data_IF_603117391490
#
_entry.id   IF_603117391490
#
_cell.length_a   1.000
_cell.length_b   1.000
_cell.length_c   1.000
_cell.angle_alpha   90.00
_cell.angle_beta   90.00
_cell.angle_gamma   90.00
#
_symmetry.space_group_name_H-M   'P 1'
#
loop_
_entity.id
_entity.type
_entity.pdbx_description
1 polymer ?
#
# COMPACT_ATOMS: atom_id res chain seq x y z
N UNK A 1 -20.96 -19.39 -18.69
CA UNK A 1 -19.29 -19.81 -19.00
C UNK A 1 -19.38 -19.51 -17.54
N UNK A 2 -18.71 -20.98 -16.81
CA UNK A 2 -18.59 -20.62 -15.50
C UNK A 2 -16.80 -20.65 -15.63
N UNK A 3 -16.29 -19.39 -14.74
CA UNK A 3 -15.17 -19.18 -14.55
C UNK A 3 -14.56 -20.24 -13.66
N UNK A 4 -13.67 -21.00 -13.65
CA UNK A 4 -13.00 -22.27 -12.95
C UNK A 4 -12.07 -20.87 -12.46
N UNK A 5 -11.69 -21.22 -10.58
CA UNK A 5 -10.90 -20.16 -9.80
C UNK A 5 -9.91 -20.88 -9.88
N UNK A 6 -8.94 -20.68 -9.60
CA UNK A 6 -7.30 -21.15 -9.99
C UNK A 6 -7.03 -21.84 -8.56
N UNK A 7 -7.13 -23.34 -8.45
CA UNK A 7 -7.05 -23.72 -7.18
C UNK A 7 -5.76 -24.16 -6.54
N UNK A 8 -4.47 -23.13 -6.93
CA UNK A 8 -3.55 -23.18 -6.74
C UNK A 8 -2.99 -22.85 -5.40
N UNK A 9 -3.46 -22.10 -4.57
CA UNK A 9 -2.59 -21.46 -3.23
C UNK A 9 -3.22 -22.19 -1.65
N UNK A 10 -4.26 -22.62 -1.85
CA UNK A 10 -4.96 -23.23 -1.16
C UNK A 10 -4.79 -24.81 -0.98
N UNK A 11 -3.63 -25.29 -0.87
CA UNK A 11 -3.32 -26.97 -1.07
C UNK A 11 -4.32 -27.96 -0.58
N UNK A 12 -4.22 -28.50 -1.57
CA UNK A 12 -4.98 -29.94 -1.56
C UNK A 12 -5.21 -30.24 -0.02
N UNK A 13 -5.77 -30.04 0.96
CA UNK A 13 -6.65 -30.96 2.45
C UNK A 13 -7.74 -30.49 2.68
N UNK A 14 -8.33 -29.38 1.66
CA UNK A 14 -9.21 -28.66 2.52
C UNK A 14 -10.80 -29.51 1.95
N UNK A 15 -11.54 -30.17 2.92
CA UNK A 15 -13.01 -30.57 2.56
C UNK A 15 -13.87 -29.30 2.08
N UNK A 16 -14.84 -29.80 1.21
CA UNK A 16 -15.79 -27.89 0.74
C UNK A 16 -16.46 -27.67 1.81
N UNK A 17 -16.58 -28.42 2.75
CA UNK A 17 -17.47 -28.96 4.08
C UNK A 17 -17.12 -27.73 5.23
N UNK A 18 -15.85 -27.80 5.05
CA UNK A 18 -14.93 -26.59 5.68
C UNK A 18 -15.22 -25.00 5.82
N UNK A 19 -15.43 -24.65 4.82
CA UNK A 19 -15.08 -23.20 4.27
C UNK A 19 -16.55 -22.61 4.25
N UNK A 20 -17.17 -21.55 4.61
CA UNK A 20 -18.24 -20.73 5.09
C UNK A 20 -17.99 -19.65 4.35
N UNK A 21 -18.72 -18.87 3.45
CA UNK A 21 -18.88 -18.03 2.39
C UNK A 21 -19.84 -16.77 3.06
N UNK A 22 -19.24 -15.42 2.77
CA UNK A 22 -19.79 -14.43 3.49
C UNK A 22 -20.00 -13.14 2.45
N UNK A 23 -20.21 -12.48 2.76
CA UNK A 23 -20.38 -11.47 2.14
C UNK A 23 -19.03 -10.63 2.38
N UNK A 24 -17.91 -9.82 1.68
CA UNK A 24 -16.77 -9.32 1.79
C UNK A 24 -16.61 -7.94 2.56
N UNK A 25 -16.61 -7.89 3.81
CA UNK A 25 -16.86 -6.77 5.15
C UNK A 25 -16.02 -5.91 4.34
N UNK A 26 -14.57 -5.99 3.21
CA UNK A 26 -13.91 -4.83 2.88
C UNK A 26 -14.40 -4.38 1.69
N UNK A 27 -14.85 -5.11 0.61
CA UNK A 27 -14.96 -4.41 -0.64
C UNK A 27 -16.58 -4.45 -1.06
N UNK A 28 -17.30 -4.82 -0.07
CA UNK A 28 -18.79 -5.25 -0.16
C UNK A 28 -19.42 -5.29 -1.40
N UNK A 29 -18.73 -6.56 -2.23
CA UNK A 29 -18.79 -7.41 -3.48
C UNK A 29 -20.43 -7.87 -3.17
N UNK A 30 -21.26 -7.71 -4.32
CA UNK A 30 -22.46 -8.10 -4.01
C UNK A 30 -22.67 -9.73 -4.24
N UNK A 31 -21.50 -10.57 -4.66
CA UNK A 31 -21.67 -12.01 -4.34
C UNK A 31 -20.75 -12.38 -3.10
N UNK A 32 -21.11 -13.40 -2.56
CA UNK A 32 -20.39 -14.34 -1.06
C UNK A 32 -19.40 -14.88 -1.86
N UNK A 33 -17.99 -13.83 -2.02
CA UNK A 33 -16.78 -14.26 -2.17
C UNK A 33 -15.78 -14.19 -1.29
N UNK A 34 -16.17 -14.08 0.10
CA UNK A 34 -14.83 -14.14 1.35
C UNK A 34 -15.46 -15.22 1.73
N UNK A 35 -14.57 -16.10 2.34
CA UNK A 35 -14.45 -17.77 2.14
C UNK A 35 -13.76 -17.46 3.60
N UNK A 36 -14.20 -18.09 4.75
CA UNK A 36 -13.74 -18.17 6.31
C UNK A 36 -13.81 -19.85 6.51
N UNK A 37 -12.70 -20.29 6.67
CA UNK A 37 -11.95 -21.59 7.51
C UNK A 37 -12.30 -21.69 8.87
N UNK A 38 -13.24 -21.73 10.21
CA UNK A 38 -12.99 -22.02 10.65
C UNK A 38 -11.93 -23.18 11.70
N UNK A 39 -11.64 -24.17 11.06
CA UNK A 39 -10.86 -25.45 11.71
C UNK A 39 -9.20 -24.99 11.26
N UNK A 40 -9.35 -24.51 10.27
CA UNK A 40 -7.79 -23.85 9.66
C UNK A 40 -7.48 -22.38 10.02
N UNK A 41 -8.55 -21.56 11.33
CA UNK A 41 -8.16 -20.83 11.39
C UNK A 41 -7.95 -19.09 10.67
N UNK A 42 -8.35 -19.51 9.08
CA UNK A 42 -7.91 -18.58 7.67
C UNK A 42 -8.88 -18.22 7.48
N UNK A 43 -9.01 -17.06 6.55
CA UNK A 43 -10.17 -16.09 5.94
C UNK A 43 -9.50 -15.46 4.28
N UNK A 44 -9.69 -15.31 3.31
CA UNK A 44 -9.83 -14.74 2.28
C UNK A 44 -10.94 -14.25 1.17
N UNK A 45 -10.85 -13.08 1.20
CA UNK A 45 -11.60 -13.05 0.13
C UNK A 45 -10.86 -13.04 -1.76
N UNK A 46 -11.93 -13.72 -2.17
CA UNK A 46 -11.55 -13.75 -3.73
C UNK A 46 -11.58 -12.75 -4.71
N UNK A 47 -11.99 -11.61 -4.44
CA UNK A 47 -12.32 -9.90 -5.22
C UNK A 47 -11.52 -9.29 -4.97
N UNK A 48 -11.22 -8.51 -3.83
CA UNK A 48 -10.50 -7.62 -3.59
C UNK A 48 -8.95 -8.36 -2.58
N UNK A 49 -8.49 -9.94 -2.31
CA UNK A 49 -7.66 -10.44 -2.11
C UNK A 49 -7.28 -10.31 -0.40
N UNK A 50 -7.86 -9.53 0.27
CA UNK A 50 -7.90 -9.34 1.49
C UNK A 50 -7.88 -10.84 2.31
N UNK A 51 -7.03 -11.15 2.91
CA UNK A 51 -6.84 -12.59 3.88
C UNK A 51 -6.09 -12.29 5.15
N UNK A 52 -6.02 -13.30 5.75
CA UNK A 52 -5.41 -13.39 7.19
C UNK A 52 -5.08 -15.08 7.67
N UNK A 53 -4.82 -15.13 8.42
CA UNK A 53 -4.32 -16.73 9.11
C UNK A 53 -4.92 -16.53 10.36
N UNK A 54 -5.31 -15.62 10.73
CA UNK A 54 -6.06 -15.94 12.45
C UNK A 54 -7.43 -14.83 12.30
N UNK A 55 -8.29 -15.65 12.71
CA UNK A 55 -10.12 -15.00 12.82
C UNK A 55 -9.67 -13.93 13.94
N UNK A 56 -9.04 -14.33 15.10
CA UNK A 56 -9.01 -12.60 15.96
C UNK A 56 -8.43 -11.85 14.99
N UNK A 57 -8.04 -11.83 14.11
CA UNK A 57 -7.43 -10.63 13.16
C UNK A 57 -8.38 -10.25 12.29
N UNK A 58 -8.93 -10.72 12.08
CA UNK A 58 -10.32 -10.85 11.33
C UNK A 58 -11.20 -9.69 11.94
N UNK A 59 -11.29 -10.47 13.36
CA UNK A 59 -12.65 -9.53 14.17
C UNK A 59 -11.97 -8.41 14.44
N UNK A 60 -10.80 -8.09 15.13
CA UNK A 60 -10.06 -6.82 15.19
C UNK A 60 -10.08 -5.67 13.90
N UNK A 61 -10.02 -6.30 12.52
CA UNK A 61 -9.99 -5.45 11.34
C UNK A 61 -11.13 -4.71 11.60
N UNK A 62 -12.70 -5.43 11.89
CA UNK A 62 -13.70 -5.13 11.91
C UNK A 62 -13.93 -4.02 12.79
N UNK A 63 -13.17 -4.22 13.76
CA UNK A 63 -13.62 -3.40 15.04
C UNK A 63 -14.73 -3.50 16.08
N UNK A 64 -14.88 -5.20 16.16
CA UNK A 64 -15.61 -5.22 16.58
C UNK A 64 -15.57 -5.23 18.32
N UNK A 65 -16.66 -5.13 19.09
CA UNK A 65 -16.29 -5.14 20.75
C UNK A 65 -15.45 -5.94 21.70
N UNK A 66 -15.05 -5.63 22.31
CA UNK A 66 -14.31 -6.91 22.97
C UNK A 66 -14.49 -8.11 23.82
N UNK A 67 -15.87 -7.80 24.09
CA UNK A 67 -17.16 -8.71 24.38
C UNK A 67 -16.53 -9.63 23.32
N UNK A 68 -17.03 -9.44 21.85
CA UNK A 68 -17.32 -10.31 20.51
C UNK A 68 -15.98 -11.43 20.83
N UNK A 69 -14.38 -10.33 20.69
CA UNK A 69 -13.39 -11.18 20.62
C UNK A 69 -13.62 -12.32 21.78
N UNK A 70 -14.11 -12.16 22.77
CA UNK A 70 -13.92 -12.44 24.23
C UNK A 70 -14.34 -14.18 23.76
N UNK A 71 -15.63 -13.61 23.10
CA UNK A 71 -16.91 -15.13 22.93
C UNK A 71 -15.62 -15.68 21.69
N UNK A 72 -15.19 -15.19 20.44
CA UNK A 72 -14.55 -16.06 19.31
C UNK A 72 -13.33 -16.72 20.44
N UNK A 73 -12.60 -16.10 21.41
CA UNK A 73 -11.51 -17.11 21.58
C UNK A 73 -11.80 -18.31 22.29
N UNK A 74 -13.47 -18.43 22.83
CA UNK A 74 -13.90 -19.38 23.10
C UNK A 74 -14.29 -20.34 22.39
N UNK A 75 -14.35 -19.95 21.59
CA UNK A 75 -14.70 -21.19 20.41
C UNK A 75 -13.55 -21.49 19.74
N UNK A 76 -12.29 -20.56 19.85
CA UNK A 76 -11.09 -21.41 19.51
C UNK A 76 -10.12 -21.77 19.90
N UNK A 77 -9.53 -22.79 19.15
CA UNK A 77 -8.68 -24.21 20.68
C UNK A 77 -7.60 -22.74 21.06
N UNK A 78 -7.33 -23.26 22.49
CA UNK A 78 -6.20 -23.03 23.11
C UNK A 78 -4.72 -22.78 21.89
N UNK A 79 -4.05 -23.66 21.33
CA UNK A 79 -3.37 -23.60 20.23
C UNK A 79 -3.76 -22.25 19.43
N UNK A 80 -5.05 -21.47 18.96
CA UNK A 80 -4.85 -20.80 18.14
C UNK A 80 -5.18 -19.29 18.89
N UNK A 81 -5.70 -19.18 19.61
CA UNK A 81 -5.41 -18.53 20.98
C UNK A 81 -3.69 -18.09 21.28
N UNK A 82 -3.14 -19.08 21.96
CA UNK A 82 -1.66 -19.20 21.88
C UNK A 82 -0.86 -18.46 20.67
N UNK A 83 -1.30 -18.95 19.56
CA UNK A 83 -0.10 -18.63 18.50
C UNK A 83 -0.83 -16.98 18.04
N UNK A 84 -1.81 -16.72 18.23
CA UNK A 84 -2.55 -15.53 17.56
C UNK A 84 -1.72 -14.90 18.67
N UNK A 85 -1.73 -14.51 20.14
CA UNK A 85 -1.02 -14.03 21.47
C UNK A 85 0.63 -13.63 20.55
N UNK A 86 1.11 -14.97 20.78
CA UNK A 86 2.57 -15.05 19.88
C UNK A 86 2.92 -14.06 18.83
N UNK A 87 1.91 -13.73 17.82
CA UNK A 87 2.18 -12.93 16.82
C UNK A 87 1.36 -11.44 16.76
N UNK A 88 0.92 -11.14 18.38
CA UNK A 88 0.54 -9.58 18.95
C UNK A 88 1.81 -9.38 19.66
N UNK A 89 2.28 -9.75 20.44
CA UNK A 89 4.24 -9.40 20.21
C UNK A 89 4.39 -9.22 18.84
N UNK A 90 4.15 -8.26 18.32
CA UNK A 90 5.38 -7.81 17.06
C UNK A 90 6.94 -7.77 17.92
N UNK A 91 7.20 -9.05 17.11
CA UNK A 91 8.57 -8.96 17.45
C UNK A 91 8.80 -8.01 16.42
N UNK A 92 9.86 -6.91 17.07
CA UNK A 92 10.05 -5.90 15.78
C UNK A 92 11.22 -6.81 15.28
N UNK A 93 10.83 -7.86 14.29
CA UNK A 93 11.73 -7.84 12.99
C UNK A 93 12.37 -6.93 12.48
N UNK A 94 13.68 -6.57 12.51
CA UNK A 94 14.15 -5.84 12.17
C UNK A 94 14.38 -6.17 10.70
N UNK A 95 13.61 -5.06 10.25
CA UNK A 95 13.77 -4.72 8.22
C UNK A 95 14.86 -4.72 8.23
N UNK A 96 15.98 -5.49 7.11
CA UNK A 96 16.99 -5.31 6.92
C UNK A 96 16.75 -5.14 5.44
N UNK A 97 17.87 -4.64 4.54
CA UNK A 97 17.95 -4.46 2.87
C UNK A 97 18.22 -5.99 2.39
N UNK A 98 17.57 -6.40 1.65
CA UNK A 98 18.47 -7.52 1.03
C UNK A 98 19.57 -7.18 1.19
N UNK A 99 20.43 -8.70 1.31
CA UNK A 99 22.02 -8.91 1.29
C UNK A 99 22.69 -8.57 -0.01
N UNK A 100 21.56 -8.68 -0.98
CA UNK A 100 22.38 -8.56 -2.23
C UNK A 100 22.50 -7.20 -2.89
N UNK A 101 21.76 -6.05 -1.94
CA UNK A 101 20.92 -4.87 -2.48
C UNK A 101 22.33 -4.16 -2.79
N UNK A 102 22.48 -3.67 -3.71
CA UNK A 102 23.95 -2.80 -4.41
C UNK A 102 23.07 -1.29 -4.61
N UNK A 103 23.76 0.05 -4.13
CA UNK A 103 23.07 1.20 -4.84
C UNK A 103 23.29 1.41 -6.03
N UNK A 104 22.68 2.22 -6.58
CA UNK A 104 22.63 2.59 -7.70
C UNK A 104 23.27 3.66 -8.46
N UNK A 105 23.26 4.43 -6.85
CA UNK A 105 24.72 5.56 -7.16
C UNK A 105 25.52 5.14 -7.25
N UNK A 106 26.38 4.04 -7.26
CA UNK A 106 27.66 3.48 -7.53
C UNK A 106 27.78 2.47 -8.90
N UNK A 107 28.06 3.38 -9.94
CA UNK A 107 28.12 2.61 -11.50
C UNK A 107 28.98 1.10 -11.27
N UNK A 108 28.36 -0.12 -12.02
CA UNK A 108 29.03 -1.27 -12.31
C UNK A 108 29.09 -1.23 -13.36
N UNK A 109 29.28 -2.03 -14.39
CA UNK A 109 30.01 -2.93 -15.60
C UNK A 109 29.02 -3.44 -16.32
N UNK A 110 28.43 -3.83 -14.59
CA UNK A 110 27.38 -5.13 -15.02
C UNK A 110 26.33 -5.07 -15.88
N UNK A 111 25.60 -5.85 -16.60
CA UNK A 111 24.36 -5.94 -17.99
C UNK A 111 23.37 -5.88 -16.02
N UNK A 112 23.05 -6.18 -15.53
CA UNK A 112 22.27 -6.23 -14.69
C UNK A 112 22.21 -4.48 -13.98
N UNK A 113 23.43 -4.04 -13.31
CA UNK A 113 22.93 -2.20 -13.61
C UNK A 113 22.97 -1.76 -14.71
N UNK A 114 23.02 -2.02 -15.71
CA UNK A 114 23.03 -0.92 -17.09
C UNK A 114 21.21 -1.29 -17.58
N UNK A 115 20.92 -2.50 -16.88
CA UNK A 115 19.32 -2.74 -17.37
C UNK A 115 18.73 -1.71 -16.29
N UNK A 116 19.13 -2.06 -15.03
CA UNK A 116 17.94 -1.27 -13.91
C UNK A 116 18.25 0.41 -13.98
N UNK A 117 19.26 0.81 -14.32
CA UNK A 117 19.62 2.31 -14.42
C UNK A 117 19.16 2.79 -15.75
N UNK A 118 18.90 1.96 -16.49
CA UNK A 118 17.74 2.47 -17.86
C UNK A 118 16.50 2.50 -17.42
N UNK A 119 15.72 1.49 -16.69
CA UNK A 119 14.59 1.41 -15.85
C UNK A 119 14.07 2.52 -15.49
N UNK A 120 15.45 3.11 -14.54
CA UNK A 120 15.10 4.27 -13.57
C UNK A 120 14.94 5.06 -14.17
N UNK A 121 15.86 5.47 -15.59
CA UNK A 121 15.99 6.87 -16.36
C UNK A 121 14.51 6.73 -16.68
N UNK A 122 14.37 5.59 -17.69
CA UNK A 122 13.03 5.75 -18.92
C UNK A 122 11.54 5.98 -18.16
N UNK A 123 12.03 6.08 -16.42
CA UNK A 123 10.58 6.60 -15.43
C UNK A 123 11.15 8.05 -14.92
N UNK A 124 12.14 8.96 -15.63
CA UNK A 124 12.20 10.02 -15.65
C UNK A 124 12.79 10.12 -14.10
N UNK A 125 13.47 9.41 -13.45
CA UNK A 125 14.11 9.53 -11.99
C UNK A 125 15.70 9.70 -12.61
N UNK A 126 15.72 11.23 -11.64
CA UNK A 126 17.03 11.87 -12.15
C UNK A 126 18.35 10.82 -10.88
N UNK A 127 19.65 10.96 -11.34
CA UNK A 127 20.80 10.42 -10.47
C UNK A 127 20.34 10.93 -8.83
N UNK A 128 19.45 12.49 -9.11
CA UNK A 128 19.68 13.13 -7.77
C UNK A 128 18.32 12.47 -6.88
N UNK A 129 17.32 12.03 -7.71
CA UNK A 129 16.17 11.14 -6.98
C UNK A 129 16.42 9.61 -6.35
N UNK A 130 17.82 9.31 -7.01
CA UNK A 130 18.60 8.05 -6.58
C UNK A 130 19.33 8.08 -5.77
N UNK A 131 19.92 9.27 -5.62
CA UNK A 131 20.60 9.13 -3.91
C UNK A 131 19.73 9.90 -3.16
N UNK A 132 18.56 10.58 -2.84
CA UNK A 132 17.81 11.15 -2.41
C UNK A 132 17.13 9.66 -1.61
N UNK A 133 16.53 9.12 -2.43
CA UNK A 133 15.89 8.33 -2.05
C UNK A 133 16.45 6.57 -1.14
N UNK A 134 17.58 6.98 -1.33
CA UNK A 134 18.69 5.55 -1.69
C UNK A 134 18.48 4.59 -2.18
N UNK A 135 18.05 4.54 -3.56
CA UNK A 135 17.15 3.78 -4.75
C UNK A 135 18.76 2.57 -5.22
N UNK A 136 18.35 1.44 -5.07
CA UNK A 136 19.47 0.19 -5.49
C UNK A 136 18.39 -0.88 -6.08
N UNK A 137 18.93 -1.94 -6.62
CA UNK A 137 18.97 -3.06 -6.98
C UNK A 137 19.84 -4.65 -6.26
N UNK A 138 19.26 -5.28 -6.92
CA UNK A 138 19.41 -6.98 -6.36
C UNK A 138 19.80 -7.19 -7.76
N UNK A 139 20.96 -7.78 -8.01
CA UNK A 139 21.51 -9.01 -9.24
C UNK A 139 20.93 -10.13 -8.94
N UNK A 140 21.00 -10.81 -8.19
CA UNK A 140 20.56 -12.18 -7.54
C UNK A 140 19.37 -12.21 -6.59
N UNK A 141 19.53 -13.41 -5.74
CA UNK A 141 19.04 -13.74 -4.78
C UNK A 141 17.57 -13.89 -4.80
N UNK A 142 16.83 -13.61 -3.43
CA UNK A 142 15.08 -13.55 -3.14
C UNK A 142 14.13 -12.41 -4.32
N UNK A 143 15.41 -11.07 -4.70
CA UNK A 143 14.87 -9.66 -4.91
C UNK A 143 15.69 -9.26 -6.45
N UNK A 144 16.48 -10.56 -6.68
CA UNK A 144 17.14 -10.70 -8.01
C UNK A 144 15.86 -10.14 -9.21
N UNK A 145 16.74 -9.20 -10.06
CA UNK A 145 16.33 -8.58 -11.06
C UNK A 145 14.99 -7.21 -10.76
N UNK A 146 15.46 -6.94 -9.75
CA UNK A 146 14.34 -5.70 -8.87
C UNK A 146 14.78 -4.51 -8.59
N UNK A 147 14.00 -3.64 -8.83
CA UNK A 147 15.15 -2.14 -8.07
C UNK A 147 14.73 -2.02 -7.07
N UNK A 148 15.34 -1.69 -6.12
CA UNK A 148 14.79 -1.82 -4.48
C UNK A 148 14.78 0.16 -4.18
N UNK A 149 13.62 0.64 -3.89
CA UNK A 149 13.14 1.89 -3.13
C UNK A 149 13.21 1.85 -1.69
N UNK A 150 14.00 1.83 -0.29
CA UNK A 150 13.97 2.12 0.69
C UNK A 150 13.37 3.32 1.55
N UNK A 151 12.43 2.89 2.63
CA UNK A 151 11.66 3.79 3.04
C UNK A 151 12.42 3.79 4.58
N UNK A 152 12.84 4.97 5.22
CA UNK A 152 12.90 5.08 6.67
C UNK A 152 11.87 6.22 7.61
N UNK A 153 11.97 5.79 9.28
CA UNK A 153 11.25 6.57 9.30
C UNK A 153 11.84 7.58 9.86
N UNK A 154 11.62 8.47 11.08
CA UNK A 154 11.92 10.12 11.49
C UNK A 154 13.38 9.83 11.98
N UNK A 155 13.88 8.49 12.72
CA UNK A 155 14.70 7.92 13.23
C UNK A 155 16.18 7.55 12.51
N UNK A 156 15.15 7.15 11.72
CA UNK A 156 17.11 6.93 10.23
C UNK A 156 16.37 5.23 10.15
N UNK A 157 15.73 4.71 10.80
CA UNK A 157 15.44 3.20 11.00
C UNK A 157 14.51 2.74 9.77
N UNK A 158 14.86 1.63 8.82
CA UNK A 158 14.15 1.00 7.87
C UNK A 158 12.72 0.92 8.02
N UNK A 159 12.19 1.37 7.72
CA UNK A 159 10.52 0.83 7.93
C UNK A 159 9.99 -0.03 7.10
N UNK A 160 10.34 -0.15 5.79
CA UNK A 160 9.61 -0.65 4.71
C UNK A 160 10.85 -1.14 3.42
N UNK A 161 10.39 -1.33 2.12
CA UNK A 161 10.80 -1.09 1.04
C UNK A 161 10.28 -1.56 0.00
N UNK A 162 9.78 -1.12 -0.99
CA UNK A 162 9.42 -1.77 -2.39
C UNK A 162 10.34 -2.11 -3.50
N UNK A 163 10.08 -3.36 -3.97
CA UNK A 163 11.09 -4.01 -4.56
C UNK A 163 10.13 -4.29 -5.57
N UNK A 164 10.96 -3.65 -7.11
CA UNK A 164 10.17 -3.56 -7.95
C UNK A 164 10.77 -4.18 -9.24
N UNK A 165 10.13 -5.00 -9.94
CA UNK A 165 11.12 -5.78 -11.61
C UNK A 165 11.08 -4.31 -12.55
N UNK A 166 12.48 -4.75 -13.27
CA UNK A 166 12.89 -4.09 -14.06
C UNK A 166 12.67 -4.86 -15.05
N UNK A 167 12.43 -6.13 -15.73
CA UNK A 167 11.93 -6.96 -16.17
C UNK A 167 10.76 -6.76 -16.20
N UNK A 168 10.20 -7.38 -18.04
CA UNK A 168 8.57 -7.54 -17.91
C UNK A 168 8.43 -9.36 -17.30
N UNK A 169 7.71 -8.95 -16.07
CA UNK A 169 6.95 -10.10 -15.69
C UNK A 169 5.77 -9.75 -15.13
N UNK A 170 4.94 -11.25 -15.24
CA UNK A 170 3.95 -10.68 -14.30
C UNK A 170 3.83 -10.64 -12.92
N UNK A 171 4.57 -10.78 -11.98
CA UNK A 171 5.56 -10.50 -10.84
C UNK A 171 6.34 -9.26 -11.00
N UNK A 172 4.98 -7.90 -10.72
CA UNK A 172 5.67 -6.83 -11.23
C UNK A 172 6.17 -5.96 -9.41
N UNK A 173 5.85 -6.45 -8.48
CA UNK A 173 6.24 -6.42 -7.03
C UNK A 173 6.26 -7.77 -6.36
N UNK A 174 7.14 -7.35 -5.48
CA UNK A 174 7.74 -8.20 -4.48
C UNK A 174 8.10 -7.66 -3.41
N UNK A 175 7.27 -7.23 -2.54
CA UNK A 175 7.52 -6.56 -1.15
C UNK A 175 8.30 -7.42 0.13
N UNK A 176 8.55 -7.16 1.12
CA UNK A 176 8.82 -7.66 2.30
C UNK A 176 7.72 -8.02 2.68
N UNK A 177 7.86 -9.42 3.12
CA UNK A 177 6.40 -9.74 4.05
C UNK A 177 6.14 -9.17 5.46
N UNK A 178 6.37 -7.75 5.71
CA UNK A 178 6.01 -7.04 6.74
C UNK A 178 4.81 -6.24 6.71
N UNK A 179 4.08 -5.75 7.68
CA UNK A 179 2.92 -4.89 7.14
C UNK A 179 2.95 -3.52 6.59
N UNK A 180 1.93 -3.06 5.57
CA UNK A 180 2.01 -1.86 5.21
C UNK A 180 1.67 -0.92 5.62
N UNK A 181 1.20 -0.57 7.17
CA UNK A 181 0.43 0.16 8.08
C UNK A 181 1.92 1.01 8.43
N UNK A 182 2.49 1.94 7.80
CA UNK A 182 3.94 2.51 7.72
C UNK A 182 3.99 3.92 7.22
N UNK A 183 4.69 4.68 7.54
CA UNK A 183 4.72 6.05 6.69
C UNK A 183 6.12 5.74 5.77
N UNK A 184 5.54 5.97 4.62
CA UNK A 184 6.82 5.74 3.48
C UNK A 184 7.61 7.03 3.43
N UNK A 185 8.79 7.06 3.44
CA UNK A 185 10.00 8.15 3.42
C UNK A 185 9.49 9.23 4.53
N UNK A 186 9.10 8.51 5.56
CA UNK A 186 8.99 9.64 6.97
C UNK A 186 10.07 10.16 7.27
N UNK A 187 10.80 9.84 7.12
CA UNK A 187 12.35 11.00 7.52
C UNK A 187 12.63 11.93 6.41
N UNK A 188 11.88 11.89 5.03
CA UNK A 188 11.94 13.14 4.26
C UNK A 188 10.67 14.59 4.18
N UNK A 189 9.81 13.78 5.46
CA UNK A 189 8.30 14.64 5.21
C UNK A 189 8.30 15.61 6.26
N UNK A 190 8.03 17.35 5.70
CA UNK A 190 8.07 18.26 6.78
C UNK A 190 6.77 18.15 6.78
N UNK A 191 6.07 18.08 8.15
CA UNK A 191 4.74 18.06 8.41
C UNK A 191 4.09 19.37 8.44
N UNK A 192 5.03 20.39 8.71
CA UNK A 192 4.49 22.12 8.32
C UNK A 192 4.09 22.37 6.93
N UNK A 193 4.06 21.62 6.29
CA UNK A 193 3.91 21.90 4.82
C UNK A 193 2.13 21.33 4.42
N UNK A 194 2.41 21.34 2.97
CA UNK A 194 1.07 20.53 2.22
C UNK A 194 1.89 19.34 2.10
N UNK A 195 0.86 17.87 2.57
CA UNK A 195 1.12 17.05 1.86
C UNK A 195 0.55 16.43 0.73
N UNK A 196 1.24 16.07 0.06
CA UNK A 196 0.62 15.15 -1.49
C UNK A 196 0.76 13.52 -1.24
N UNK A 197 -0.26 13.13 -1.03
CA UNK A 197 -0.80 11.52 -0.90
C UNK A 197 -1.10 10.84 -2.27
N UNK A 198 0.02 9.76 -2.51
CA UNK A 198 0.36 9.26 -3.44
C UNK A 198 -0.30 7.74 -3.40
N UNK A 199 -0.36 7.03 -4.78
CA UNK A 199 -0.84 5.58 -4.73
C UNK A 199 0.51 4.46 -4.58
N UNK A 200 1.50 5.02 -5.43
CA UNK A 200 2.88 3.98 -5.16
C UNK A 200 3.65 5.21 -4.89
N UNK A 201 5.50 4.42 -4.75
CA UNK A 201 6.71 5.00 -4.13
C UNK A 201 7.42 6.12 -5.42
N UNK A 202 6.49 5.20 -7.20
CA UNK A 202 7.44 6.27 -8.17
C UNK A 202 6.36 7.22 -8.10
N UNK A 203 5.31 7.43 -7.92
CA UNK A 203 4.36 8.56 -8.09
C UNK A 203 4.83 9.74 -7.17
N UNK A 204 5.08 9.04 -6.13
CA UNK A 204 5.73 10.22 -4.64
C UNK A 204 7.05 10.93 -5.07
N UNK A 205 7.79 10.10 -5.46
CA UNK A 205 9.72 10.54 -6.38
C UNK A 205 9.47 11.31 -7.57
N UNK A 206 8.14 11.06 -8.25
CA UNK A 206 8.26 12.21 -9.31
C UNK A 206 6.99 13.69 -9.14
N UNK A 207 6.65 13.77 -7.62
CA UNK A 207 6.43 14.58 -6.76
C UNK A 207 7.70 15.48 -6.19
N UNK A 208 8.90 14.96 -6.09
CA UNK A 208 10.02 14.74 -4.76
C UNK A 208 9.75 15.61 -4.01
N UNK A 209 8.45 16.56 -3.33
CA UNK A 209 8.75 17.37 -2.53
C UNK A 209 7.16 16.97 -1.21
N UNK A 210 7.30 16.36 -0.11
CA UNK A 210 6.61 16.33 0.67
C UNK A 210 5.06 15.17 0.13
N UNK A 211 5.87 14.08 -0.39
CA UNK A 211 5.04 13.50 -0.80
C UNK A 211 5.23 11.72 -0.19
N UNK A 212 3.89 11.08 0.06
CA UNK A 212 3.83 9.88 0.66
C UNK A 212 2.83 9.07 0.41
N UNK A 213 3.74 7.77 0.18
CA UNK A 213 3.36 6.91 -1.01
C UNK A 213 2.16 6.18 0.22
N UNK A 214 0.95 5.75 0.23
CA UNK A 214 0.55 4.72 0.64
C UNK A 214 0.73 3.46 0.63
N UNK A 215 1.10 3.17 -0.34
CA UNK A 215 1.26 1.38 -1.11
C UNK A 215 -0.55 0.73 -1.62
N UNK A 216 -1.01 1.85 -1.71
CA UNK A 216 -2.29 1.44 -2.59
C UNK A 216 -3.42 2.30 -2.21
N UNK A 217 -4.61 1.84 -2.55
CA UNK A 217 -5.29 3.03 -2.60
C UNK A 217 -6.21 3.61 -1.04
N UNK A 218 -5.63 2.84 0.19
CA UNK A 218 -6.27 3.17 1.58
C UNK A 218 -5.16 3.86 2.09
N UNK A 219 -5.72 4.87 2.78
CA UNK A 219 -4.61 5.58 3.89
C UNK A 219 -4.42 4.80 5.28
N UNK A 220 -3.30 4.41 5.26
CA UNK A 220 -2.58 3.85 6.12
C UNK A 220 -2.56 3.92 7.56
N UNK A 221 -3.29 3.16 9.16
CA UNK A 221 -3.32 4.02 10.32
C UNK A 221 -2.51 4.68 10.67
N UNK A 222 -1.20 3.97 10.95
CA UNK A 222 0.19 5.05 11.05
C UNK A 222 0.05 6.03 10.48
N UNK A 223 -0.37 6.86 9.39
CA UNK A 223 -0.12 7.58 8.74
C UNK A 223 -1.31 8.99 8.66
N UNK A 224 -2.55 7.78 9.04
CA UNK A 224 -3.51 8.88 9.21
C UNK A 224 -3.30 9.56 11.25
N UNK A 225 -2.96 8.84 11.61
CA UNK A 225 -2.44 9.13 13.40
C UNK A 225 -1.64 10.50 12.91
N UNK A 226 -0.41 9.87 12.13
CA UNK A 226 0.68 10.86 12.11
C UNK A 226 0.16 12.71 11.16
N UNK A 227 -0.94 12.89 10.34
CA UNK A 227 -1.51 13.46 9.80
C UNK A 227 -2.28 14.33 11.19
N UNK A 228 -2.72 13.14 11.92
CA UNK A 228 -3.49 14.45 13.44
C UNK A 228 -2.52 14.73 13.93
N UNK A 229 -1.66 14.16 14.64
CA UNK A 229 -1.06 14.52 15.56
C UNK A 229 0.57 15.79 15.48
N UNK A 230 0.22 15.98 14.13
CA UNK A 230 0.92 17.12 13.04
C UNK A 230 0.42 18.06 12.97
N UNK A 231 -0.75 18.12 12.98
CA UNK A 231 -1.91 19.35 12.57
C UNK A 231 -1.94 19.95 11.35
N UNK A 232 -1.40 18.69 10.25
CA UNK A 232 -1.45 18.68 9.14
C UNK A 232 -2.57 19.82 8.32
N UNK A 233 -2.37 20.98 7.98
CA UNK A 233 -3.47 21.75 6.96
C UNK A 233 -3.96 21.46 5.98
N UNK A 234 -2.94 21.02 5.05
CA UNK A 234 -3.03 21.06 3.66
C UNK A 234 -2.76 19.46 2.51
N UNK A 235 -3.86 18.89 2.09
CA UNK A 235 -3.64 17.80 1.56
C UNK A 235 -4.12 17.76 -0.21
N UNK A 236 -2.80 16.87 -0.68
CA UNK A 236 -3.41 16.86 -2.47
C UNK A 236 -3.71 15.65 -2.00
N UNK A 237 -4.40 14.75 -2.81
CA UNK A 237 -4.83 13.21 -3.27
C UNK A 237 -4.08 13.39 -4.68
N UNK A 238 -3.51 12.33 -5.03
CA UNK A 238 -2.88 11.89 -6.14
C UNK A 238 -2.59 10.73 -6.44
N UNK A 239 -4.23 9.99 -6.50
CA UNK A 239 -4.37 8.68 -6.99
C UNK A 239 -4.75 8.39 -8.80
N UNK A 240 -4.46 7.08 -9.33
CA UNK A 240 -4.27 6.80 -10.28
C UNK A 240 -6.39 6.96 -10.98
N UNK A 241 -6.48 6.71 -12.18
CA UNK A 241 -7.62 7.60 -12.55
C UNK A 241 -9.19 6.69 -12.24
N UNK A 242 -8.03 5.61 -12.29
CA UNK A 242 -9.48 4.17 -11.75
C UNK A 242 -9.86 3.84 -10.35
N UNK A 243 -8.94 4.76 -9.58
CA UNK A 243 -9.52 5.47 -7.96
C UNK A 243 -10.42 6.46 -7.50
N UNK A 244 -10.81 6.62 -8.47
CA UNK A 244 -11.95 7.72 -8.35
C UNK A 244 -12.47 7.65 -6.57
N UNK A 245 -13.57 6.48 -6.97
CA UNK A 245 -13.87 5.97 -5.20
C UNK A 245 -13.08 6.03 -4.07
N UNK A 246 -12.28 5.52 -4.20
CA UNK A 246 -11.19 5.51 -3.01
C UNK A 246 -10.92 6.70 -2.99
N UNK A 247 -10.50 7.87 -3.90
CA UNK A 247 -9.68 8.87 -3.69
C UNK A 247 -10.96 10.22 -2.68
N UNK A 248 -12.66 10.19 -3.12
CA UNK A 248 -13.58 10.87 -2.54
C UNK A 248 -13.90 9.99 -1.48
N UNK A 249 -13.76 8.63 -0.80
CA UNK A 249 -13.54 8.36 0.28
C UNK A 249 -13.25 8.74 1.18
N UNK A 250 -11.34 8.90 0.55
CA UNK A 250 -9.99 9.34 1.81
C UNK A 250 -10.12 10.88 1.59
N UNK A 251 -11.02 11.77 1.09
CA UNK A 251 -11.27 13.05 0.44
C UNK A 251 -12.38 13.89 2.13
N UNK A 252 -13.39 12.41 2.46
CA UNK A 252 -14.29 12.63 3.04
C UNK A 252 -13.74 12.46 4.26
N UNK A 253 -13.00 11.55 4.44
CA UNK A 253 -12.87 11.22 5.88
C UNK A 253 -11.36 12.39 6.39
N UNK A 254 -10.38 12.52 5.79
CA UNK A 254 -9.56 13.54 5.96
C UNK A 254 -10.24 15.07 6.21
N UNK A 255 -11.78 15.48 5.21
CA UNK A 255 -12.30 16.64 5.79
C UNK A 255 -12.91 16.57 6.72
N UNK A 256 -13.21 15.38 7.53
CA UNK A 256 -14.53 15.53 8.61
C UNK A 256 -13.27 15.55 9.60
N UNK A 257 -11.58 15.32 9.35
CA UNK A 257 -10.59 15.91 10.62
C UNK A 257 -10.07 17.22 10.66
N UNK A 258 -11.01 17.95 9.17
CA UNK A 258 -10.90 19.47 9.69
C UNK A 258 -9.25 19.92 8.67
N UNK A 259 -9.04 18.77 8.09
CA UNK A 259 -8.24 18.75 6.59
C UNK A 259 -8.72 19.45 5.49
N UNK A 260 -7.71 20.54 4.35
CA UNK A 260 -7.98 21.09 3.39
C UNK A 260 -7.85 19.77 2.33
N UNK A 261 -8.63 19.48 1.35
CA UNK A 261 -8.14 18.23 1.01
C UNK A 261 -8.25 19.07 -0.85
N UNK A 262 -7.66 18.63 -1.48
CA UNK A 262 -7.58 19.06 -2.64
C UNK A 262 -7.38 17.68 -3.70
N UNK A 263 -8.17 17.67 -4.73
CA UNK A 263 -8.10 16.11 -5.78
C UNK A 263 -6.82 16.37 -7.33
N UNK A 264 -5.77 16.04 -6.97
CA UNK A 264 -5.05 15.61 -8.48
C UNK A 264 -5.68 15.58 -9.80
N UNK A 265 -6.41 15.53 -10.69
CA UNK A 265 -6.54 14.93 -11.77
C UNK A 265 -5.86 15.04 -12.95
N UNK A 266 -4.60 14.06 -13.37
CA UNK A 266 -3.25 13.65 -14.27
C UNK A 266 -4.55 13.01 -15.27
N UNK A 267 -4.02 13.58 -16.42
CA UNK A 267 -4.36 12.96 -17.25
C UNK A 267 -2.81 12.87 -18.34
N UNK A 268 -2.64 11.82 -19.05
CA UNK A 268 -2.10 11.57 -20.36
C UNK A 268 -1.03 10.66 -19.56
N UNK A 269 -1.28 9.80 -18.39
CA UNK A 269 -0.40 8.72 -18.14
C UNK A 269 0.03 8.43 -16.15
N UNK A 270 0.33 8.08 -15.50
CA UNK A 270 0.68 7.66 -14.01
C UNK A 270 1.40 9.03 -13.77
N UNK A 271 1.64 9.73 -12.45
CA UNK A 271 2.63 10.78 -11.96
C UNK A 271 4.03 10.67 -12.10
N UNK A 272 4.21 9.04 -12.22
CA UNK A 272 5.28 7.94 -12.43
C UNK A 272 5.92 8.27 -13.84
N UNK A 273 5.59 8.69 -14.99
CA UNK A 273 5.21 8.23 -15.97
C UNK A 273 5.55 9.77 -16.61
N UNK A 274 5.11 10.76 -15.90
CA UNK A 274 4.73 11.94 -16.33
C UNK A 274 6.12 13.12 -15.97
N UNK A 275 6.93 12.73 -14.94
CA UNK A 275 8.11 13.08 -14.33
C UNK A 275 7.12 14.29 -13.49
N UNK A 276 8.48 15.04 -13.04
CA UNK A 276 8.24 15.84 -12.52
C UNK A 276 7.63 17.20 -12.45
N UNK A 277 8.18 17.65 -13.76
CA UNK A 277 7.48 19.01 -14.23
C UNK A 277 5.86 18.87 -14.31
N UNK A 278 5.71 17.93 -14.99
CA UNK A 278 3.69 17.89 -15.45
C UNK A 278 3.45 17.54 -14.30
N UNK A 279 3.75 16.68 -13.57
CA UNK A 279 3.08 16.34 -12.09
C UNK A 279 2.98 17.78 -11.30
N UNK A 280 3.83 18.57 -11.37
CA UNK A 280 3.42 19.80 -10.46
C UNK A 280 2.42 21.01 -11.04
N UNK A 281 2.73 21.02 -12.20
CA UNK A 281 1.64 21.35 -12.96
C UNK A 281 0.44 21.15 -12.31
N UNK A 282 -0.10 19.64 -12.42
CA UNK A 282 -1.61 18.95 -12.26
C UNK A 282 -1.60 19.48 -10.71
N UNK A 283 -0.91 19.41 -9.51
CA UNK A 283 -0.54 19.49 -8.53
C UNK A 283 -1.11 21.21 -8.50
N UNK A 284 -0.49 22.39 -8.56
CA UNK A 284 -0.33 23.82 -8.84
C UNK A 284 -2.08 23.71 -9.22
N UNK A 285 -2.54 23.43 -10.67
CA UNK A 285 -3.63 23.29 -11.05
C UNK A 285 -4.88 22.49 -10.23
N UNK A 286 -4.85 22.23 -9.19
CA UNK A 286 -5.64 21.43 -8.16
C UNK A 286 -6.65 21.85 -7.67
N UNK A 287 -7.69 22.28 -7.35
CA UNK A 287 -8.94 22.84 -7.46
C UNK A 287 -9.40 22.00 -5.89
N UNK A 288 -10.00 22.54 -4.72
CA UNK A 288 -10.37 22.20 -3.36
C UNK A 288 -12.02 21.78 -4.23
N UNK A 289 -11.96 20.53 -4.22
CA UNK A 289 -13.48 19.54 -4.23
C UNK A 289 -14.84 20.50 -3.43
N UNK A 290 -15.51 21.18 -3.99
CA UNK A 290 -16.77 21.93 -3.25
C UNK A 290 -17.93 20.82 -3.16
N UNK A 291 -18.65 21.03 -2.41
CA UNK A 291 -19.76 20.35 -2.29
C UNK A 291 -20.63 20.00 -3.59
N UNK A 292 -20.48 20.72 -4.22
CA UNK A 292 -21.48 20.12 -5.51
C UNK A 292 -20.59 19.66 -6.75
N UNK A 293 -19.25 19.42 -6.73
CA UNK A 293 -18.37 18.55 -7.26
C UNK A 293 -18.79 16.94 -6.58
N UNK A 294 -18.64 17.08 -5.37
CA UNK A 294 -18.98 15.85 -4.72
C UNK A 294 -20.33 15.42 -5.07
N UNK A 295 -21.56 16.01 -4.90
CA UNK A 295 -22.61 15.62 -5.47
C UNK A 295 -23.06 15.22 -7.00
N UNK A 296 -22.56 16.04 -7.91
CA UNK A 296 -21.99 15.53 -9.17
C UNK A 296 -21.18 14.20 -9.51
N UNK A 297 -20.33 14.03 -8.98
CA UNK A 297 -19.84 12.89 -8.77
C UNK A 297 -20.40 11.28 -8.59
N UNK A 298 -21.11 11.31 -7.37
CA UNK A 298 -22.00 10.12 -6.79
C UNK A 298 -23.52 10.07 -7.92
N UNK A 299 -24.51 11.34 -8.62
CA UNK A 299 -24.95 11.17 -9.88
C UNK A 299 -24.32 10.91 -10.76
N UNK A 300 -23.59 10.55 -11.44
CA UNK A 300 -22.74 10.04 -12.33
C UNK A 300 -22.09 8.42 -12.30
N UNK A 301 -22.43 7.78 -10.92
CA UNK A 301 -21.95 7.13 -10.76
C UNK A 301 -23.16 5.87 -10.42
N UNK A 302 -24.27 6.45 -10.78
CA UNK A 302 -25.58 5.54 -10.38
C UNK A 302 -26.41 4.95 -12.13
#
# INVERSE_FOLDING_TARGET
TAYEIPKRDWSSDVCSSDLHYFFCPFCAHHKKKFAVNIIKNKWKCWVCGAKGNHLIGLFKRLDVSPTQIKELKQCLSENDVKTYVSHDHDEVVELHLPYEFKPLWKPTDTYEYKHAIRYIKNRGISGYDIIRYKIGYCETGPYGGRIIVPSYDNEGKLNYFVARSYHDTNMKYKNPPVSKNVVVFEEQINWSEAIVLCEGVFDAISVRRNAIPMLGKFLPKKLEVKLLENQVKDVYILLDADARTEALTLEQKLKAYGINVSQVSVTGGDAGELGFHKTWEFINNAKQTTFKDFIQSRLQNT
#
